data_IF_419507508313
#
_entry.id   IF_419507508313
#
_cell.length_a   1.000
_cell.length_b   1.000
_cell.length_c   1.000
_cell.angle_alpha   90.00
_cell.angle_beta   90.00
_cell.angle_gamma   90.00
#
_symmetry.space_group_name_H-M   'P 1'
#
loop_
_entity.id
_entity.type
_entity.pdbx_description
1 polymer ?
#
# COMPACT_ATOMS: atom_id res chain seq x y z
N UNK A 1 -21.72 -10.84 -11.91
CA UNK A 1 -20.49 -9.70 -11.43
C UNK A 1 -19.66 -10.76 -11.01
N UNK A 2 -18.31 -10.31 -11.31
CA UNK A 2 -17.19 -11.09 -11.02
C UNK A 2 -16.60 -11.11 -9.57
N UNK A 3 -16.03 -12.06 -9.48
CA UNK A 3 -15.96 -12.72 -8.19
C UNK A 3 -14.44 -12.35 -7.91
N UNK A 4 -13.77 -11.78 -6.72
CA UNK A 4 -12.49 -11.39 -7.07
C UNK A 4 -11.57 -12.34 -6.55
N UNK A 5 -10.43 -12.27 -6.66
CA UNK A 5 -9.36 -13.32 -6.11
C UNK A 5 -8.82 -12.92 -5.00
N UNK A 6 -9.25 -12.85 -3.97
CA UNK A 6 -8.39 -12.16 -2.55
C UNK A 6 -7.54 -13.48 -2.33
N UNK A 7 -5.79 -13.06 -1.99
CA UNK A 7 -5.02 -14.07 -1.58
C UNK A 7 -4.04 -13.56 -0.63
N UNK A 8 -3.88 -14.39 0.35
CA UNK A 8 -3.29 -14.01 1.46
C UNK A 8 -1.68 -13.74 1.20
N UNK A 9 -0.97 -13.27 2.13
CA UNK A 9 -0.11 -12.68 2.00
C UNK A 9 1.22 -13.30 1.30
N UNK A 10 1.44 -14.23 1.89
CA UNK A 10 2.20 -15.39 1.58
C UNK A 10 1.94 -15.78 0.09
N UNK A 11 1.15 -16.28 -0.10
CA UNK A 11 0.49 -16.44 -1.63
C UNK A 11 1.06 -15.16 -2.42
N UNK A 12 0.54 -14.25 -1.68
CA UNK A 12 0.96 -13.10 -2.60
C UNK A 12 2.40 -12.64 -2.91
N UNK A 13 3.59 -12.95 -2.18
CA UNK A 13 4.80 -12.63 -1.69
C UNK A 13 5.18 -13.57 -2.79
N UNK A 14 4.48 -15.01 -2.79
CA UNK A 14 5.08 -15.96 -4.24
C UNK A 14 5.02 -15.39 -5.22
N UNK A 15 3.47 -14.74 -5.69
CA UNK A 15 3.34 -14.44 -6.94
C UNK A 15 4.17 -13.43 -7.53
N UNK A 16 4.66 -12.51 -6.36
CA UNK A 16 5.52 -11.31 -6.82
C UNK A 16 7.14 -11.85 -7.47
N UNK A 17 7.15 -12.63 -6.40
CA UNK A 17 8.47 -13.51 -6.42
C UNK A 17 8.65 -14.30 -8.31
N UNK A 18 7.31 -14.45 -8.40
CA UNK A 18 7.20 -15.28 -10.17
C UNK A 18 7.08 -14.27 -10.95
N UNK A 19 7.17 -12.99 -10.93
CA UNK A 19 7.09 -11.81 -11.71
C UNK A 19 5.62 -10.99 -11.74
N UNK A 20 4.99 -11.24 -10.41
CA UNK A 20 3.40 -10.27 -11.07
C UNK A 20 3.60 -9.12 -10.41
N UNK A 21 3.31 -7.91 -10.48
CA UNK A 21 3.38 -6.78 -10.46
C UNK A 21 2.63 -6.39 -8.88
N UNK A 22 3.33 -5.52 -7.67
CA UNK A 22 2.30 -5.17 -7.03
C UNK A 22 1.97 -3.99 -7.38
N UNK A 23 0.46 -3.62 -6.94
CA UNK A 23 -0.16 -2.14 -7.00
C UNK A 23 -0.51 -1.91 -5.77
N UNK A 24 0.03 -0.66 -5.23
CA UNK A 24 -0.25 -0.03 -3.99
C UNK A 24 -1.62 0.65 -4.20
N UNK A 25 -2.53 0.87 -3.80
CA UNK A 25 -3.34 1.62 -3.96
C UNK A 25 -3.76 2.71 -3.05
N UNK A 26 -2.85 2.51 -1.71
CA UNK A 26 -3.13 3.92 -0.74
C UNK A 26 -2.12 5.37 -1.11
N UNK A 27 -2.39 6.02 -0.54
CA UNK A 27 -2.28 7.34 -0.65
C UNK A 27 -0.58 7.28 -0.55
N UNK A 28 -0.24 8.62 -1.36
CA UNK A 28 1.52 8.69 -0.69
C UNK A 28 1.61 9.05 0.02
N UNK A 29 0.99 9.70 1.35
CA UNK A 29 1.14 9.79 2.88
C UNK A 29 1.05 8.66 3.67
N UNK A 30 0.52 7.77 3.28
CA UNK A 30 0.67 6.47 3.82
C UNK A 30 1.60 5.77 3.34
N UNK A 31 2.44 5.88 2.05
CA UNK A 31 3.75 4.97 1.63
C UNK A 31 4.80 5.94 2.53
N UNK A 32 4.43 6.99 3.07
CA UNK A 32 5.77 7.74 3.39
C UNK A 32 5.97 7.24 4.68
N UNK A 33 4.70 6.77 5.52
CA UNK A 33 4.95 6.09 7.21
C UNK A 33 5.53 4.77 6.80
N UNK A 34 4.74 3.63 5.52
CA UNK A 34 4.96 2.53 5.80
C UNK A 34 4.99 2.13 4.37
N UNK A 35 5.23 1.33 3.76
CA UNK A 35 5.54 0.62 2.62
C UNK A 35 5.94 -0.80 2.57
N UNK A 36 5.51 -0.96 1.26
CA UNK A 36 6.01 -2.32 0.68
C UNK A 36 7.42 -2.28 0.55
N UNK A 37 8.46 -3.46 1.24
CA UNK A 37 9.91 -3.37 0.62
C UNK A 37 9.99 -4.41 -0.64
N UNK A 38 9.68 -4.00 -1.52
CA UNK A 38 9.23 -4.85 -2.68
C UNK A 38 10.06 -3.73 -4.05
N UNK A 39 10.52 -5.25 -4.88
CA UNK A 39 11.54 -4.10 -6.02
C UNK A 39 10.24 -3.82 -6.81
N UNK A 40 9.41 -4.59 -7.45
CA UNK A 40 8.35 -4.35 -8.24
C UNK A 40 7.23 -3.43 -7.95
N UNK A 41 6.82 -2.45 -7.41
CA UNK A 41 5.67 -1.61 -6.73
C UNK A 41 5.67 -0.55 -7.75
N UNK A 42 4.00 -0.36 -8.13
CA UNK A 42 3.61 0.80 -8.75
C UNK A 42 2.40 1.39 -7.72
N UNK A 43 2.67 2.62 -7.45
CA UNK A 43 1.23 3.07 -6.55
C UNK A 43 0.51 4.19 -7.49
N UNK A 44 -0.68 3.58 -7.43
CA UNK A 44 -1.65 4.40 -7.91
C UNK A 44 -2.86 4.63 -7.31
N UNK A 45 -2.64 6.06 -6.27
CA UNK A 45 -3.43 6.53 -5.53
C UNK A 45 -5.01 6.38 -5.83
N UNK A 46 -5.71 5.84 -4.53
CA UNK A 46 -7.20 5.25 -4.82
C UNK A 46 -7.94 6.56 -5.14
N UNK A 47 -7.27 7.97 -4.85
CA UNK A 47 -8.36 9.00 -5.03
C UNK A 47 -8.22 9.75 -6.03
N UNK A 48 -7.60 9.09 -7.08
CA UNK A 48 -7.36 9.46 -8.40
C UNK A 48 -7.22 8.24 -9.17
N UNK A 49 -7.59 7.33 -8.76
CA UNK A 49 -7.47 5.92 -9.68
C UNK A 49 -7.94 5.88 -11.10
N UNK A 50 -9.00 6.81 -11.17
CA UNK A 50 -9.90 6.72 -12.17
C UNK A 50 -9.12 7.61 -13.52
N UNK A 51 -8.13 8.26 -12.99
CA UNK A 51 -7.39 9.29 -13.86
C UNK A 51 -6.42 8.27 -14.38
N UNK A 52 -5.74 7.55 -13.83
CA UNK A 52 -3.80 6.95 -13.54
C UNK A 52 -4.33 5.30 -14.30
N UNK A 53 -5.26 5.07 -13.83
CA UNK A 53 -5.73 3.21 -14.08
C UNK A 53 -4.70 2.94 -15.37
N UNK A 54 -5.07 3.71 -16.42
CA UNK A 54 -4.80 3.34 -17.96
C UNK A 54 -3.08 2.87 -17.77
N UNK A 55 -1.75 3.55 -16.66
CA UNK A 55 -1.21 2.84 -16.85
C UNK A 55 -0.50 1.50 -16.10
N UNK A 56 -1.38 1.03 -15.68
CA UNK A 56 -1.59 -0.51 -15.25
C UNK A 56 -1.18 -1.70 -16.09
N UNK A 57 -0.55 -2.55 -16.41
CA UNK A 57 -0.23 -3.23 -17.60
C UNK A 57 -1.12 -4.02 -17.59
N UNK A 58 -1.99 -4.75 -18.80
CA UNK A 58 -3.47 -5.36 -18.54
C UNK A 58 -2.40 -7.49 -19.07
N UNK A 59 -1.16 -7.61 -19.14
CA UNK A 59 -0.29 -8.71 -19.96
C UNK A 59 0.34 -9.20 -18.99
N UNK A 60 -0.12 -8.94 -17.48
CA UNK A 60 0.82 -9.62 -16.44
C UNK A 60 -0.05 -9.44 -15.05
N UNK A 61 0.47 -10.82 -14.29
CA UNK A 61 -0.59 -10.71 -12.89
C UNK A 61 -0.45 -9.22 -12.63
N UNK A 62 -1.34 -8.40 -11.43
CA UNK A 62 -1.38 -7.95 -10.88
C UNK A 62 -1.73 -8.35 -9.18
N UNK A 63 -0.91 -7.81 -8.33
CA UNK A 63 -1.52 -7.38 -6.87
C UNK A 63 -2.02 -6.38 -6.36
N UNK A 64 -3.20 -6.22 -6.18
CA UNK A 64 -3.71 -4.93 -5.65
C UNK A 64 -3.39 -4.93 -4.14
N UNK A 65 -3.04 -3.63 -3.63
CA UNK A 65 -2.87 -3.69 -1.85
C UNK A 65 -3.68 -2.52 -1.23
N UNK A 66 -4.23 -2.18 -0.38
CA UNK A 66 -4.07 -1.27 -0.02
C UNK A 66 -4.07 -1.01 1.63
N UNK A 67 -4.31 -0.81 2.73
CA UNK A 67 -4.09 -0.78 4.01
C UNK A 67 -4.47 -2.25 5.08
N UNK A 68 -6.10 -2.42 4.59
CA UNK A 68 -6.50 -3.21 4.83
C UNK A 68 -7.35 -4.06 3.79
N UNK A 69 -7.36 -4.31 2.87
CA UNK A 69 -8.12 -4.60 1.79
C UNK A 69 -8.99 -4.22 0.98
N UNK A 70 -9.45 -2.89 1.64
CA UNK A 70 -11.15 -2.73 0.81
C UNK A 70 -10.93 -1.74 -0.54
N UNK A 71 -10.22 -1.16 -0.04
CA UNK A 71 -9.78 -0.08 -1.64
C UNK A 71 -9.42 -0.85 -2.84
N UNK A 72 -8.48 -2.15 -1.90
CA UNK A 72 -7.64 -3.17 -3.53
C UNK A 72 -8.94 -3.58 -3.81
N UNK A 73 -10.04 -4.26 -3.21
CA UNK A 73 -10.64 -4.98 -3.57
C UNK A 73 -11.41 -4.09 -4.32
N UNK A 74 -12.00 -3.16 -4.22
CA UNK A 74 -12.80 -1.73 -4.94
C UNK A 74 -12.00 -1.62 -6.42
N UNK A 75 -10.73 -1.49 -6.51
CA UNK A 75 -10.05 -1.13 -7.48
C UNK A 75 -10.16 -2.58 -8.63
N UNK A 76 -9.79 -3.82 -8.19
CA UNK A 76 -9.79 -4.92 -8.39
C UNK A 76 -11.16 -5.23 -9.21
N UNK A 77 -12.54 -4.67 -8.76
CA UNK A 77 -13.58 -4.71 -9.43
C UNK A 77 -13.64 -3.30 -10.43
N UNK A 78 -12.79 -2.56 -10.61
CA UNK A 78 -12.92 -1.39 -11.52
C UNK A 78 -12.10 -1.73 -12.56
N UNK A 79 -10.84 -2.66 -12.17
CA UNK A 79 -10.15 -2.94 -13.57
C UNK A 79 -10.69 -3.76 -14.36
N UNK A 80 -11.36 -4.65 -13.45
CA UNK A 80 -12.00 -6.08 -14.58
C UNK A 80 -13.54 -5.56 -15.35
N UNK A 81 -13.90 -4.53 -14.63
CA UNK A 81 -15.39 -4.00 -15.43
C UNK A 81 -14.54 -3.07 -16.67
N UNK A 82 -13.01 -2.43 -16.38
CA UNK A 82 -12.80 -1.53 -17.56
C UNK A 82 -11.64 -2.77 -18.29
N UNK A 83 -11.66 -3.94 -18.59
CA UNK A 83 -11.50 -4.94 -19.39
C UNK A 83 -10.23 -5.68 -19.09
N UNK A 84 -9.95 -5.54 -17.85
CA UNK A 84 -8.39 -6.52 -17.11
C UNK A 84 -8.93 -7.96 -17.37
N UNK A 85 -8.23 -8.98 -17.07
CA UNK A 85 -8.51 -10.10 -17.03
C UNK A 85 -8.71 -10.34 -15.94
N UNK A 86 -9.70 -11.11 -15.28
CA UNK A 86 -10.33 -11.44 -13.78
C UNK A 86 -8.77 -12.53 -13.27
N UNK A 87 -8.62 -13.42 -13.78
CA UNK A 87 -7.72 -14.66 -13.73
C UNK A 87 -6.41 -13.89 -13.55
N UNK A 88 -5.77 -12.42 -13.84
CA UNK A 88 -4.61 -12.16 -13.64
C UNK A 88 -5.23 -10.86 -12.85
N UNK A 89 -5.83 -10.82 -11.53
CA UNK A 89 -6.12 -9.59 -10.97
C UNK A 89 -6.45 -10.16 -9.97
N UNK A 90 -5.60 -10.06 -8.73
CA UNK A 90 -5.74 -10.39 -7.10
C UNK A 90 -5.37 -9.37 -6.16
N UNK A 91 -6.66 -9.33 -4.88
CA UNK A 91 -6.61 -8.49 -3.94
C UNK A 91 -5.89 -8.99 -2.83
N UNK A 92 -4.46 -7.94 -2.09
CA UNK A 92 -4.06 -8.94 -1.34
C UNK A 92 -5.08 -8.36 -0.05
N UNK A 93 -5.41 -9.94 0.56
CA UNK A 93 -6.33 -9.71 1.65
C UNK A 93 -5.63 -9.44 3.07
N UNK A 94 -6.48 -8.29 3.77
CA UNK A 94 -5.62 -7.57 4.54
C UNK A 94 -4.97 -6.55 4.76
N UNK A 95 -4.50 -6.85 3.19
CA UNK A 95 -3.42 -5.17 2.58
C UNK A 95 -2.53 -5.35 3.92
N UNK A 96 -1.73 -4.48 3.63
CA UNK A 96 -0.20 -4.06 4.20
C UNK A 96 -0.18 -4.84 5.34
N UNK A 97 -1.68 -4.81 6.13
CA UNK A 97 -1.42 -4.68 8.01
C UNK A 97 -1.26 -6.36 7.86
N UNK A 98 -2.09 -7.19 7.22
CA UNK A 98 -1.59 -8.44 7.20
C UNK A 98 -0.60 -9.23 6.57
N UNK A 99 0.20 -8.31 5.79
CA UNK A 99 1.28 -8.20 5.07
C UNK A 99 2.43 -8.23 6.06
N UNK A 100 2.34 -7.16 7.02
CA UNK A 100 3.16 -6.84 8.18
C UNK A 100 2.82 -7.97 9.29
N UNK A 101 2.00 -8.54 9.67
CA UNK A 101 1.84 -9.17 9.99
C UNK A 101 2.59 -10.91 9.71
N UNK A 102 2.42 -11.26 8.81
CA UNK A 102 3.39 -12.35 8.43
C UNK A 102 4.62 -12.34 7.92
N UNK A 103 4.93 -11.22 8.56
CA UNK A 103 6.87 -10.93 8.58
C UNK A 103 7.22 -10.71 6.98
N UNK A 104 6.82 -10.46 6.22
CA UNK A 104 7.00 -10.17 5.35
C UNK A 104 7.46 -8.23 4.73
N UNK A 105 8.84 -8.16 4.11
CA UNK A 105 9.21 -6.44 3.89
C UNK A 105 8.25 -5.39 3.69
N UNK A 106 8.58 -5.22 4.65
CA UNK A 106 8.01 -3.70 4.80
C UNK A 106 9.37 -2.69 5.00
N UNK A 107 8.95 -1.51 5.13
CA UNK A 107 9.97 -0.43 4.91
C UNK A 107 9.41 0.72 5.46
N UNK A 108 9.51 1.28 7.21
CA UNK A 108 8.86 2.26 7.99
C UNK A 108 9.72 3.71 7.99
N UNK A 109 8.76 4.22 8.46
CA UNK A 109 9.43 6.13 7.99
C UNK A 109 10.49 5.94 9.88
N UNK A 110 11.78 6.40 9.35
CA UNK A 110 12.36 6.64 11.07
C UNK A 110 12.03 7.17 11.98
N UNK A 111 12.08 6.53 12.58
CA UNK A 111 11.37 7.07 14.05
C UNK A 111 12.25 8.69 14.72
N UNK A 112 13.31 8.48 14.39
CA UNK A 112 13.97 9.89 14.63
C UNK A 112 13.16 11.36 14.43
N UNK A 113 12.27 10.98 13.67
CA UNK A 113 11.59 12.10 12.83
C UNK A 113 10.07 12.35 13.53
N UNK A 114 9.89 11.66 14.07
CA UNK A 114 8.61 11.76 15.28
C UNK A 114 8.79 12.01 16.53
N UNK A 115 9.84 12.26 16.91
CA UNK A 115 9.94 13.47 17.85
C UNK A 115 10.35 14.21 18.01
N UNK A 116 10.43 14.39 17.48
CA UNK A 116 9.87 15.19 18.06
C UNK A 116 9.33 16.27 18.02
N UNK A 117 9.51 16.15 18.31
CA UNK A 117 8.73 16.41 18.45
C UNK A 117 8.89 17.29 18.77
N UNK A 118 7.95 16.97 18.98
CA UNK A 118 7.48 17.86 18.87
C UNK A 118 7.80 18.56 19.41
N UNK A 119 7.58 18.33 19.25
CA UNK A 119 7.23 18.96 20.20
C UNK A 119 7.02 19.47 20.69
N UNK A 120 7.39 18.92 20.19
CA UNK A 120 7.00 19.55 20.75
C UNK A 120 7.10 20.36 21.78
N UNK A 121 7.98 20.31 22.00
CA UNK A 121 7.44 21.07 22.87
C UNK A 121 7.62 21.31 23.12
N UNK A 122 7.70 21.42 23.95
CA UNK A 122 7.64 21.92 24.23
C UNK A 122 7.61 22.56 24.23
N UNK A 123 8.11 22.25 24.98
CA UNK A 123 7.94 22.94 25.68
C UNK A 123 8.58 23.24 25.57
N UNK A 124 9.04 23.88 26.94
CA UNK A 124 9.00 24.09 26.98
C UNK A 124 9.32 24.46 27.29
N UNK A 125 9.81 23.79 27.16
CA UNK A 125 9.85 25.05 26.83
C UNK A 125 9.98 24.94 27.36
N UNK A 126 10.55 24.79 27.36
CA UNK A 126 10.56 25.26 27.64
C UNK A 126 11.31 25.53 27.99
N UNK A 127 11.35 25.56 27.64
CA UNK A 127 11.46 26.37 28.03
C UNK A 127 11.73 26.36 27.93
N UNK A 128 11.92 26.22 28.00
CA UNK A 128 12.14 26.43 27.91
C UNK A 128 12.21 26.16 27.76
N UNK A 129 12.56 25.61 27.38
CA UNK A 129 12.29 26.10 27.36
C UNK A 129 12.51 26.06 27.18
N UNK A 130 12.76 25.36 27.66
CA UNK A 130 12.22 25.92 26.99
C UNK A 130 11.87 25.29 26.49
N UNK A 131 12.17 24.95 26.10
CA UNK A 131 11.30 25.09 25.75
C UNK A 131 10.90 24.84 25.68
N UNK A 132 11.17 24.34 25.98
CA UNK A 132 10.49 24.04 25.28
C UNK A 132 10.34 24.73 25.27
N UNK A 133 10.20 23.95 25.35
CA UNK A 133 9.78 23.84 24.86
C UNK A 133 9.63 24.23 24.82
#
# INVERSE_FOLDING_TARGET
>A
MEEINEINPETAFAYINSGALLIDVREKYELEQEAFDIQDVLNVSYSIFDENYQDIPKDRKLVLACHLGVRSYRVAQFLIYNGWNPENIFSLQGGIDAWENAKLPVKKAPRSFSMVKPVSFCGCGSSSTGSCC
#
